data_IF_312023592296
#
_entry.id   IF_312023592296
#
_cell.length_a   1.000
_cell.length_b   1.000
_cell.length_c   1.000
_cell.angle_alpha   90.00
_cell.angle_beta   90.00
_cell.angle_gamma   90.00
#
_symmetry.space_group_name_H-M   'P 1'
#
loop_
_entity.id
_entity.type
_entity.pdbx_description
1 polymer ?
#
# COMPACT_ATOMS: atom_id res chain seq x y z
N UNK A 1 -3.37 29.65 9.62
CA UNK A 1 -2.50 28.52 9.23
C UNK A 1 -2.52 27.36 10.73
N UNK A 2 -2.26 25.94 9.93
CA UNK A 2 -1.48 25.15 11.31
C UNK A 2 -0.31 25.36 11.99
N UNK A 3 0.00 24.69 12.70
CA UNK A 3 1.18 24.36 13.62
C UNK A 3 1.29 23.14 13.90
N UNK A 4 2.87 22.97 14.24
CA UNK A 4 3.27 22.11 14.52
C UNK A 4 2.89 21.51 15.72
N UNK A 5 2.22 20.91 16.19
CA UNK A 5 1.59 20.38 17.48
C UNK A 5 1.52 18.70 17.35
N UNK A 6 1.31 17.93 18.72
CA UNK A 6 1.16 16.50 19.56
C UNK A 6 0.56 15.98 18.37
N UNK A 7 -0.56 16.42 17.70
CA UNK A 7 -1.73 16.37 16.48
C UNK A 7 -1.43 15.96 15.05
N UNK A 8 -1.20 16.90 14.97
CA UNK A 8 -0.33 16.84 13.85
C UNK A 8 0.86 15.97 13.40
N UNK A 9 2.17 15.96 14.80
CA UNK A 9 3.00 14.89 14.61
C UNK A 9 2.43 13.63 14.47
N UNK A 10 1.50 13.04 15.09
CA UNK A 10 0.97 11.80 15.31
C UNK A 10 0.56 11.76 13.89
N UNK A 11 -0.87 12.50 13.07
CA UNK A 11 -0.61 12.86 11.72
C UNK A 11 -0.03 12.25 10.74
N UNK A 12 1.47 13.27 10.39
CA UNK A 12 2.43 12.67 10.05
C UNK A 12 2.83 10.92 10.07
N UNK A 13 2.74 10.67 11.85
CA UNK A 13 3.22 9.20 11.94
C UNK A 13 2.56 8.20 11.11
N UNK A 14 1.84 8.30 11.98
CA UNK A 14 0.49 7.65 10.94
C UNK A 14 0.67 7.28 9.28
N UNK A 15 0.73 8.93 8.65
CA UNK A 15 0.64 8.83 7.47
C UNK A 15 2.09 7.72 7.09
N UNK A 16 3.28 7.80 7.79
CA UNK A 16 4.63 6.94 7.09
C UNK A 16 3.82 6.14 6.67
N UNK A 17 3.47 5.18 7.10
CA UNK A 17 2.97 3.70 6.79
C UNK A 17 2.30 3.84 5.13
N UNK A 18 1.40 5.08 4.70
CA UNK A 18 0.69 5.43 3.88
C UNK A 18 1.28 5.62 2.65
N UNK A 19 2.43 6.42 3.06
CA UNK A 19 3.15 7.23 1.95
C UNK A 19 4.75 5.98 1.43
N UNK A 20 4.95 4.96 2.63
CA UNK A 20 5.53 4.31 1.98
C UNK A 20 5.00 3.00 0.88
N UNK A 21 4.06 3.03 1.24
CA UNK A 21 3.01 1.78 0.76
C UNK A 21 3.14 2.29 -0.59
N UNK A 22 2.68 3.98 -0.96
CA UNK A 22 2.87 4.36 -2.29
C UNK A 22 4.08 3.90 -3.33
N UNK A 23 5.08 4.17 -2.48
CA UNK A 23 6.37 4.28 -3.45
C UNK A 23 7.03 2.73 -3.33
N UNK A 24 6.61 1.88 -2.33
CA UNK A 24 7.16 0.43 -2.53
C UNK A 24 6.44 -0.03 -3.34
N UNK A 25 5.18 -0.16 -4.07
CA UNK A 25 4.05 -0.46 -5.05
C UNK A 25 5.05 -0.20 -6.34
N UNK A 26 5.30 1.01 -6.63
CA UNK A 26 5.53 2.00 -7.89
C UNK A 26 6.95 0.66 -7.91
N UNK A 27 7.99 0.90 -7.01
CA UNK A 27 9.02 0.20 -6.83
C UNK A 27 9.35 -1.21 -7.43
N UNK A 28 8.36 -2.31 -6.78
CA UNK A 28 7.88 -3.37 -6.41
C UNK A 28 7.01 -3.85 -8.05
N UNK A 29 6.33 -3.05 -8.63
CA UNK A 29 5.83 -3.56 -9.57
C UNK A 29 6.64 -3.14 -11.15
N UNK A 30 7.75 -2.23 -10.76
CA UNK A 30 8.49 -2.11 -11.99
C UNK A 30 9.66 -2.75 -12.14
N UNK A 31 10.02 -3.45 -10.65
CA UNK A 31 10.79 -5.02 -10.45
C UNK A 31 10.07 -6.34 -11.10
N UNK A 32 9.31 -6.36 -10.98
CA UNK A 32 8.46 -7.14 -11.20
C UNK A 32 8.43 -7.53 -12.80
N UNK A 33 7.97 -6.17 -13.43
CA UNK A 33 7.99 -6.12 -14.92
C UNK A 33 9.28 -6.49 -15.85
N UNK A 34 10.45 -5.85 -15.12
CA UNK A 34 11.59 -6.32 -15.82
C UNK A 34 11.75 -7.46 -15.14
N UNK A 35 11.78 -8.18 -14.51
CA UNK A 35 11.79 -9.66 -14.32
C UNK A 35 11.03 -10.58 -14.80
N UNK A 36 9.83 -9.84 -15.44
CA UNK A 36 8.78 -11.05 -15.81
C UNK A 36 9.07 -10.78 -17.64
N UNK A 37 9.00 -9.32 -18.22
CA UNK A 37 8.80 -9.16 -19.19
C UNK A 37 10.45 -8.88 -19.84
N UNK A 38 11.70 -9.39 -19.07
CA UNK A 38 12.99 -8.56 -19.49
C UNK A 38 13.05 -7.90 -19.89
N UNK A 39 12.38 -6.18 -20.08
CA UNK A 39 12.58 -4.86 -19.98
C UNK A 39 13.45 -4.05 -20.22
N UNK A 40 14.17 -3.20 -20.56
CA UNK A 40 14.79 -2.52 -19.82
C UNK A 40 13.98 -1.19 -19.25
N UNK A 41 14.89 -0.90 -17.78
CA UNK A 41 14.40 -0.06 -16.65
C UNK A 41 13.27 1.11 -17.32
N UNK A 42 13.78 1.68 -18.34
CA UNK A 42 12.87 3.01 -18.69
C UNK A 42 11.41 2.46 -19.32
N UNK A 43 11.46 0.84 -20.46
CA UNK A 43 10.15 0.70 -20.76
C UNK A 43 9.51 0.02 -19.92
N UNK A 44 10.60 -1.10 -18.65
CA UNK A 44 9.19 -1.31 -17.93
C UNK A 44 9.27 -0.47 -16.72
N UNK A 45 9.99 0.64 -16.66
CA UNK A 45 8.58 1.93 -15.73
C UNK A 45 7.50 2.22 -16.44
N UNK A 46 7.42 2.43 -18.06
CA UNK A 46 6.52 3.07 -18.68
C UNK A 46 5.44 2.36 -18.71
N UNK A 47 5.53 0.99 -18.92
CA UNK A 47 4.86 -0.36 -18.70
C UNK A 47 4.01 -0.07 -17.49
N UNK A 48 4.73 -0.73 -16.25
CA UNK A 48 4.29 -0.92 -14.66
C UNK A 48 3.31 0.61 -14.66
N UNK A 49 4.17 1.64 -14.78
CA UNK A 49 3.06 2.74 -14.68
C UNK A 49 1.33 2.60 -15.10
N UNK A 50 1.27 2.20 -16.88
CA UNK A 50 0.43 2.23 -17.41
C UNK A 50 -0.60 0.98 -16.70
N UNK A 51 0.20 0.25 -15.32
CA UNK A 51 -1.08 -1.05 -14.87
C UNK A 51 -1.23 -0.29 -13.87
N UNK A 52 -0.42 0.22 -12.73
CA UNK A 52 -0.87 0.91 -11.85
C UNK A 52 -1.08 2.65 -11.61
N UNK A 53 -1.47 3.43 -12.82
CA UNK A 53 -1.10 4.33 -12.11
C UNK A 53 -3.11 4.93 -11.66
N UNK A 54 -3.86 4.03 -12.28
CA UNK A 54 -5.51 4.40 -12.13
C UNK A 54 -5.41 3.73 -10.63
N UNK A 55 -5.33 2.49 -10.25
CA UNK A 55 -5.20 2.49 -8.75
C UNK A 55 -4.44 2.74 -8.00
N UNK A 56 -3.54 3.48 -7.84
CA UNK A 56 -2.60 4.45 -7.11
C UNK A 56 -3.85 5.69 -6.80
N UNK A 57 -4.29 6.00 -7.87
CA UNK A 57 -5.21 7.34 -7.83
C UNK A 57 -6.54 7.13 -6.98
N UNK A 58 -6.83 5.62 -7.70
CA UNK A 58 -7.95 5.32 -7.32
C UNK A 58 -7.83 5.12 -5.29
N UNK A 59 -6.20 4.77 -4.35
CA UNK A 59 -6.58 4.50 -3.78
C UNK A 59 -5.97 6.07 -2.69
N UNK A 60 -5.80 7.05 -3.50
CA UNK A 60 -5.65 7.98 -2.70
C UNK A 60 -7.29 8.69 -2.47
N UNK A 61 -8.52 8.27 -3.44
CA UNK A 61 -9.47 9.11 -3.29
C UNK A 61 -10.47 8.57 -2.77
N UNK A 62 -10.33 6.72 -2.59
CA UNK A 62 -10.76 6.11 -1.51
C UNK A 62 -10.44 6.73 0.12
N UNK A 63 -9.38 6.55 0.10
CA UNK A 63 -8.84 6.93 1.53
C UNK A 63 -8.83 8.75 1.80
N UNK A 64 -9.17 9.83 0.26
CA UNK A 64 -9.64 11.10 1.08
C UNK A 64 -10.98 10.54 1.35
N UNK A 65 -11.32 9.86 0.50
CA UNK A 65 -13.16 10.19 0.87
C UNK A 65 -13.38 9.17 2.67
N UNK A 66 -12.32 8.18 2.93
CA UNK A 66 -12.19 8.15 4.38
C UNK A 66 -12.06 9.16 5.68
N UNK A 67 -10.56 10.03 5.18
CA UNK A 67 -10.30 10.70 6.08
C UNK A 67 -10.90 12.24 6.16
N UNK A 68 -11.18 12.53 4.89
CA UNK A 68 -12.07 14.16 4.80
C UNK A 68 -12.88 14.08 5.42
N UNK A 69 -13.88 13.61 5.77
CA UNK A 69 -15.50 13.51 6.40
C UNK A 69 -15.23 14.13 7.80
N UNK A 70 -14.17 13.45 8.58
CA UNK A 70 -13.66 14.14 10.12
C UNK A 70 -13.61 15.32 10.16
N UNK A 71 -12.93 16.33 9.39
CA UNK A 71 -12.43 17.41 9.43
C UNK A 71 -14.07 18.53 9.38
N UNK A 72 -15.05 18.21 8.96
CA UNK A 72 -16.06 18.53 9.42
C UNK A 72 -17.13 18.05 10.35
N UNK A 73 -16.21 17.47 11.70
CA UNK A 73 -17.07 17.63 13.02
C UNK A 73 -17.15 18.35 13.47
N UNK A 74 -18.31 18.49 14.47
CA UNK A 74 -18.50 19.83 15.43
C UNK A 74 -17.88 19.79 16.56
N UNK A 75 -17.65 21.18 17.30
CA UNK A 75 -17.32 21.08 18.58
C UNK A 75 -16.00 21.19 18.77
N UNK A 76 -15.24 20.75 19.99
CA UNK A 76 -13.90 21.21 20.78
C UNK A 76 -13.59 19.79 19.64
N UNK A 77 -13.82 18.12 19.76
CA UNK A 77 -14.00 17.24 18.94
C UNK A 77 -13.04 17.17 17.73
N UNK A 78 -14.02 18.07 17.24
CA UNK A 78 -14.13 18.72 15.94
C UNK A 78 -12.82 19.30 15.22
N UNK A 79 -12.04 19.85 16.22
CA UNK A 79 -11.01 20.73 15.88
C UNK A 79 -9.61 19.62 16.00
N UNK A 80 -10.14 18.60 16.83
CA UNK A 80 -8.78 17.76 17.09
C UNK A 80 -8.79 16.95 15.25
N UNK A 81 -9.77 16.53 15.77
CA UNK A 81 -10.22 15.01 13.94
C UNK A 81 -9.97 16.08 13.22
N UNK A 82 -10.00 17.57 13.07
CA UNK A 82 -9.96 18.46 11.81
C UNK A 82 -8.13 18.46 11.59
N UNK A 83 -7.27 18.88 12.44
CA UNK A 83 -6.19 18.53 12.75
C UNK A 83 -5.60 17.73 11.76
N UNK A 84 -6.04 16.35 12.54
CA UNK A 84 -5.38 15.11 12.03
C UNK A 84 -6.13 14.43 10.73
N UNK A 85 -7.12 14.72 10.12
CA UNK A 85 -7.92 14.87 9.31
C UNK A 85 -6.85 15.13 7.69
N UNK A 86 -6.75 16.67 7.88
CA UNK A 86 -5.98 17.50 6.87
C UNK A 86 -4.79 17.29 7.08
N UNK A 87 -3.73 16.94 7.85
CA UNK A 87 -2.22 16.78 7.45
C UNK A 87 -2.04 15.06 6.99
N UNK A 88 -3.27 14.02 6.85
CA UNK A 88 -3.04 12.63 6.46
C UNK A 88 -3.46 12.79 5.24
N UNK A 89 -4.42 14.00 4.77
CA UNK A 89 -4.62 14.12 3.56
C UNK A 89 -3.95 14.76 2.56
N UNK A 90 -3.17 15.89 3.15
CA UNK A 90 -2.10 16.45 1.89
C UNK A 90 -0.86 15.88 2.67
N UNK A 91 -0.67 15.32 3.35
CA UNK A 91 0.45 14.68 3.30
C UNK A 91 0.38 12.98 1.90
N UNK A 92 -1.12 12.43 1.87
CA UNK A 92 -1.01 11.56 1.04
C UNK A 92 -1.40 11.97 -0.14
N UNK A 93 -1.82 13.01 -0.75
CA UNK A 93 -2.16 13.75 -2.25
C UNK A 93 -0.31 14.31 -2.78
N UNK A 94 0.44 14.57 -1.44
CA UNK A 94 1.58 15.15 -2.11
C UNK A 94 1.86 13.75 -2.21
N UNK A 95 2.22 12.40 -1.60
CA UNK A 95 2.78 11.10 -1.88
C UNK A 95 2.44 10.42 -2.95
N UNK A 96 0.96 11.07 -3.41
CA UNK A 96 0.78 10.33 -4.96
C UNK A 96 1.25 11.20 -5.76
N UNK A 97 1.37 12.37 -5.72
CA UNK A 97 1.89 13.16 -6.65
C UNK A 97 3.40 12.88 -6.50
N UNK A 98 4.06 12.32 -5.61
CA UNK A 98 5.64 12.42 -5.98
C UNK A 98 5.99 10.65 -6.13
N UNK A 99 5.12 9.40 -5.87
CA UNK A 99 4.79 8.31 -6.92
C UNK A 99 4.58 8.21 -8.41
N UNK A 100 3.93 8.98 -8.88
CA UNK A 100 3.22 9.51 -10.38
C UNK A 100 4.26 9.85 -10.63
N UNK A 101 5.32 10.91 -10.34
CA UNK A 101 6.32 11.67 -10.70
C UNK A 101 7.43 11.26 -10.83
N UNK A 102 7.85 11.46 -9.29
CA UNK A 102 9.24 11.30 -8.92
C UNK A 102 9.69 10.01 -8.36
N UNK A 103 8.94 9.01 -8.07
CA UNK A 103 9.57 7.40 -7.86
C UNK A 103 9.71 6.62 -9.60
N UNK A 104 8.78 7.20 -10.72
CA UNK A 104 9.15 6.28 -11.87
C UNK A 104 10.28 7.21 -12.39
N UNK A 105 10.64 8.61 -12.14
CA UNK A 105 11.97 8.91 -12.88
C UNK A 105 13.54 8.35 -12.07
N UNK A 106 12.79 8.28 -11.02
CA UNK A 106 13.91 7.41 -10.46
C UNK A 106 14.35 5.83 -10.52
N UNK A 107 13.19 5.35 -10.30
CA UNK A 107 13.51 4.14 -11.09
C UNK A 107 13.90 3.99 -12.50
N UNK A 108 13.94 4.43 -13.69
CA UNK A 108 14.29 4.80 -15.04
C UNK A 108 15.41 4.99 -14.76
N UNK A 109 16.14 5.57 -14.08
CA UNK A 109 17.29 6.02 -14.40
C UNK A 109 18.47 5.38 -13.19
N UNK A 110 17.52 4.99 -11.84
CA UNK A 110 18.78 4.44 -10.83
C UNK A 110 18.82 2.91 -10.71
N UNK A 111 17.47 2.25 -11.14
CA UNK A 111 17.37 1.03 -11.34
C UNK A 111 18.41 0.36 -12.43
N UNK A 112 19.20 -0.73 -11.92
CA UNK A 112 19.95 -1.60 -12.90
C UNK A 112 19.19 -2.79 -13.11
N UNK A 113 19.35 -2.96 -14.56
CA UNK A 113 19.12 -3.73 -15.28
C UNK A 113 19.21 -5.46 -14.75
N UNK A 114 18.83 -6.21 -13.74
CA UNK A 114 19.87 -6.77 -13.54
C UNK A 114 19.03 -8.10 -13.98
N UNK A 115 19.60 -8.52 -15.44
CA UNK A 115 19.33 -9.64 -16.24
C UNK A 115 20.51 -10.60 -16.31
N UNK A 116 21.14 -10.73 -14.92
CA UNK A 116 22.17 -11.53 -15.05
C UNK A 116 21.61 -12.32 -13.59
N UNK A 117 21.44 -13.74 -13.86
CA UNK A 117 21.04 -14.58 -12.37
C UNK A 117 21.61 -13.57 -11.10
N UNK A 118 20.45 -13.76 -10.73
CA UNK A 118 20.59 -13.36 -9.12
C UNK A 118 20.98 -14.39 -8.03
N UNK A 119 22.45 -13.86 -7.87
CA UNK A 119 23.18 -14.60 -7.59
C UNK A 119 23.22 -15.81 -6.11
N UNK A 120 22.83 -16.67 -6.18
CA UNK A 120 22.05 -17.65 -5.62
C UNK A 120 22.62 -17.99 -4.11
N UNK A 121 24.05 -17.39 -4.20
CA UNK A 121 25.03 -17.60 -2.87
C UNK A 121 25.21 -16.76 -2.00
N UNK A 122 24.84 -17.36 -0.72
CA UNK A 122 24.75 -16.30 0.52
C UNK A 122 23.52 -17.05 1.20
N UNK A 123 23.37 -16.01 2.22
CA UNK A 123 22.02 -15.90 2.67
C UNK A 123 20.96 -15.40 2.64
N UNK A 124 21.03 -14.05 1.12
CA UNK A 124 19.81 -13.99 0.75
C UNK A 124 19.49 -14.78 -0.30
N UNK A 125 20.09 -15.78 -1.06
CA UNK A 125 20.18 -16.60 -1.55
C UNK A 125 19.16 -18.12 -1.04
N UNK A 126 19.31 -18.41 0.17
CA UNK A 126 18.32 -19.22 0.81
C UNK A 126 17.09 -18.61 1.53
N UNK A 127 17.20 -17.44 1.67
CA UNK A 127 16.12 -16.70 2.04
C UNK A 127 15.10 -16.24 0.82
N UNK A 128 15.86 -16.06 -0.56
CA UNK A 128 14.76 -16.26 -1.63
C UNK A 128 14.22 -17.29 -1.83
N UNK A 129 15.19 -18.63 -1.87
CA UNK A 129 14.32 -19.46 -1.84
C UNK A 129 13.14 -20.15 -1.19
N UNK A 130 13.43 -19.44 0.10
CA UNK A 130 12.38 -20.03 1.46
C UNK A 130 11.12 -18.71 1.25
N UNK A 131 11.17 -18.04 0.86
CA UNK A 131 10.32 -17.19 0.20
C UNK A 131 9.40 -17.42 -0.92
N UNK A 132 9.89 -18.54 -2.22
CA UNK A 132 9.26 -19.13 -3.29
C UNK A 132 8.67 -19.66 -2.87
N UNK A 133 9.29 -20.70 -2.00
CA UNK A 133 8.49 -22.35 -1.09
C UNK A 133 7.11 -21.32 -0.59
N UNK A 134 7.32 -20.64 0.34
CA UNK A 134 5.91 -20.21 1.13
C UNK A 134 5.43 -19.35 0.37
N UNK A 135 5.22 -18.33 -0.95
CA UNK A 135 4.46 -18.07 -1.87
C UNK A 135 4.04 -19.19 -2.34
N UNK A 136 4.45 -19.89 -3.18
CA UNK A 136 3.93 -21.59 -3.60
C UNK A 136 2.76 -22.05 -2.56
N UNK A 137 3.18 -22.01 -1.44
CA UNK A 137 1.93 -22.70 -0.57
C UNK A 137 1.32 -22.01 -0.07
N UNK A 138 1.35 -20.40 0.03
CA UNK A 138 -0.29 -19.85 0.35
C UNK A 138 -0.73 -19.71 -0.79
N UNK A 139 -0.38 -19.63 -2.32
CA UNK A 139 -1.03 -19.78 -3.21
C UNK A 139 -2.06 -21.02 -3.35
N UNK A 140 -1.34 -22.18 -3.08
CA UNK A 140 -1.97 -23.54 -3.30
C UNK A 140 -3.15 -23.30 -1.63
N UNK A 141 -2.77 -22.76 -0.46
CA UNK A 141 -3.90 -22.69 0.41
C UNK A 141 -4.97 -21.61 -0.09
N UNK A 142 -4.61 -20.70 -0.45
CA UNK A 142 -5.89 -19.84 -1.03
C UNK A 142 -6.31 -20.46 -1.97
N UNK A 143 -6.08 -21.06 -2.58
CA UNK A 143 -6.47 -21.89 -3.50
C UNK A 143 -8.05 -22.72 -3.13
N UNK A 144 -7.21 -23.51 -1.95
CA UNK A 144 -8.35 -24.49 -1.63
C UNK A 144 -9.41 -23.90 -0.55
N UNK A 145 -9.15 -22.44 0.13
CA UNK A 145 -10.19 -21.56 0.84
C UNK A 145 -11.04 -21.01 -0.49
N UNK A 146 -10.83 -20.86 -1.89
CA UNK A 146 -11.94 -20.34 -2.73
C UNK A 146 -12.63 -21.40 -2.92
N UNK A 147 -11.89 -22.80 -3.13
CA UNK A 147 -13.32 -23.81 -3.11
C UNK A 147 -14.02 -24.33 -2.20
N UNK A 148 -14.11 -23.83 -1.10
CA UNK A 148 -14.77 -23.73 -0.06
C UNK A 148 -15.31 -22.40 0.29
N UNK A 149 -16.56 -21.27 -0.67
CA UNK A 149 -16.71 -20.15 0.09
C UNK A 149 -17.39 -19.98 1.03
N UNK A 150 -18.76 -21.33 1.37
CA UNK A 150 -19.84 -20.79 2.23
C UNK A 150 -18.93 -21.10 3.73
N UNK A 151 -17.63 -22.18 4.24
CA UNK A 151 -17.07 -22.13 5.27
C UNK A 151 -16.69 -20.76 5.93
N UNK A 152 -15.78 -20.09 4.67
CA UNK A 152 -15.25 -18.71 4.88
C UNK A 152 -16.16 -17.78 4.89
N UNK A 153 -17.11 -17.73 4.65
CA UNK A 153 -18.64 -16.96 4.24
C UNK A 153 -19.26 -16.99 5.78
N UNK A 154 -19.35 -18.20 6.62
CA UNK A 154 -19.59 -18.73 7.62
C UNK A 154 -18.66 -17.58 8.53
N UNK A 155 -17.80 -18.18 8.40
CA UNK A 155 -16.46 -17.69 9.36
C UNK A 155 -16.75 -15.99 9.56
N UNK A 156 -16.21 -15.21 7.98
CA UNK A 156 -16.51 -13.93 7.84
C UNK A 156 -17.77 -13.22 8.28
N UNK A 157 -18.94 -13.65 8.16
CA UNK A 157 -20.22 -13.61 9.04
C UNK A 157 -20.19 -13.77 10.91
N UNK A 158 -19.29 -14.61 11.17
CA UNK A 158 -19.88 -14.71 12.53
C UNK A 158 -18.48 -13.68 13.08
N UNK A 159 -17.40 -13.61 12.71
CA UNK A 159 -16.77 -12.47 13.25
C UNK A 159 -17.21 -11.23 13.15
N UNK A 160 -18.06 -10.38 12.24
CA UNK A 160 -18.96 -9.32 11.82
C UNK A 160 -20.03 -9.54 13.46
N UNK A 161 -20.99 -10.60 13.21
CA UNK A 161 -21.04 -10.80 14.49
C UNK A 161 -21.04 -10.38 15.98
N UNK A 162 -19.79 -11.28 16.04
CA UNK A 162 -18.60 -10.87 16.93
C UNK A 162 -18.22 -9.38 17.59
N UNK A 163 -17.99 -8.82 16.45
CA UNK A 163 -17.52 -7.41 16.47
C UNK A 163 -18.64 -6.70 16.69
N UNK A 164 -19.64 -6.82 16.21
CA UNK A 164 -20.85 -5.80 16.52
C UNK A 164 -21.60 -6.09 17.70
N UNK A 165 -21.22 -7.45 18.49
CA UNK A 165 -22.08 -7.45 19.41
C UNK A 165 -20.85 -7.20 20.63
N UNK A 166 -19.62 -7.27 20.00
CA UNK A 166 -18.60 -6.25 21.41
C UNK A 166 -18.74 -5.16 21.46
N UNK A 167 -19.11 -4.33 20.15
CA UNK A 167 -19.03 -2.98 20.12
C UNK A 167 -20.44 -2.12 21.05
N UNK A 168 -21.74 -3.08 20.39
CA UNK A 168 -22.73 -3.06 21.30
C UNK A 168 -22.62 -2.98 22.70
N UNK A 169 -21.58 -3.39 23.15
CA UNK A 169 -21.70 -3.55 25.06
C UNK A 169 -20.57 -3.13 25.14
N UNK A 170 -19.83 -2.49 24.28
CA UNK A 170 -18.99 -0.96 24.97
C UNK A 170 -19.94 0.48 25.58
#
# INVERSE_FOLDING_TARGET
GYSINTLTLFGMVLAIGLLVDDAIVVVENVERVMREDKLPPREATEKSMREITGALVGIALVLSAVFLPMAFFGGSTGVIYRQFSITVVSSMVLSVVLALTLAPALCATLLKSTHEEQTDKGLLGKFNRGYNRLQEKYADKVGGVIHRPTRYLLLYGLLLIATAVMYLRL
#
